data_IF_241458239521
#
_entry.id   IF_241458239521
#
_cell.length_a   1.000
_cell.length_b   1.000
_cell.length_c   1.000
_cell.angle_alpha   90.00
_cell.angle_beta   90.00
_cell.angle_gamma   90.00
#
_symmetry.space_group_name_H-M   'P 1'
#
loop_
_entity.id
_entity.type
_entity.pdbx_description
1 polymer ?
#
# COMPACT_ATOMS: atom_id res chain seq x y z
N UNK A 1 19.68 20.92 43.72
CA UNK A 1 18.27 20.29 42.75
C UNK A 1 18.60 18.94 43.52
N UNK A 2 17.96 18.08 43.85
CA UNK A 2 17.96 16.73 44.27
C UNK A 2 18.43 15.75 43.10
N UNK A 3 18.99 14.75 42.91
CA UNK A 3 19.86 13.77 42.02
C UNK A 3 18.75 13.20 41.67
N UNK A 4 17.62 12.69 42.55
CA UNK A 4 16.44 12.06 42.33
C UNK A 4 15.58 12.63 41.10
N UNK A 5 15.09 14.37 41.00
CA UNK A 5 14.84 14.99 40.29
C UNK A 5 15.42 15.26 39.24
N UNK A 6 16.38 14.96 38.83
CA UNK A 6 17.38 15.16 37.51
C UNK A 6 16.73 13.93 37.34
N UNK A 7 16.95 12.78 37.54
CA UNK A 7 16.75 11.11 36.89
C UNK A 7 15.09 11.05 36.63
N UNK A 8 14.37 11.64 37.57
CA UNK A 8 13.65 10.90 36.86
C UNK A 8 12.84 12.23 35.77
N UNK A 9 13.42 13.20 35.46
CA UNK A 9 12.97 14.37 34.13
C UNK A 9 13.87 13.24 32.85
N UNK A 10 15.23 12.91 33.14
CA UNK A 10 16.43 12.39 31.97
C UNK A 10 15.08 11.05 31.23
N UNK A 11 14.76 10.29 32.46
CA UNK A 11 14.01 9.11 32.00
C UNK A 11 12.70 9.40 31.12
N UNK A 12 12.20 10.50 31.78
CA UNK A 12 10.57 10.75 31.06
C UNK A 12 10.87 11.49 29.73
N UNK A 13 12.29 12.10 29.56
CA UNK A 13 12.43 12.90 28.05
C UNK A 13 12.71 11.72 27.12
N UNK A 14 13.36 10.64 27.43
CA UNK A 14 13.98 9.49 26.94
C UNK A 14 13.01 9.01 26.31
N UNK A 15 11.77 8.55 27.65
CA UNK A 15 10.37 7.90 27.43
C UNK A 15 9.78 8.71 25.74
N UNK A 16 9.55 9.59 25.77
CA UNK A 16 8.83 10.93 25.09
C UNK A 16 9.55 10.47 23.57
N UNK A 17 10.83 10.48 23.48
CA UNK A 17 11.72 10.76 22.44
C UNK A 17 11.84 9.12 21.91
N UNK A 18 11.73 8.56 22.68
CA UNK A 18 11.25 7.01 22.35
C UNK A 18 9.83 6.28 21.60
N UNK A 19 9.32 7.05 22.19
CA UNK A 19 7.67 6.81 21.73
C UNK A 19 7.12 7.97 20.70
N UNK A 20 8.12 8.67 20.15
CA UNK A 20 7.91 10.10 19.31
C UNK A 20 8.94 8.89 17.83
N UNK A 21 9.71 8.48 18.57
CA UNK A 21 10.66 7.80 17.07
C UNK A 21 9.71 6.39 16.82
N UNK A 22 9.21 5.62 17.39
CA UNK A 22 8.86 4.42 17.59
C UNK A 22 7.69 4.59 16.32
N UNK A 23 7.16 5.89 16.52
CA UNK A 23 5.55 6.49 15.90
C UNK A 23 6.09 7.03 14.47
N UNK A 24 7.04 8.11 14.03
CA UNK A 24 7.69 8.58 13.13
C UNK A 24 8.63 7.45 12.01
N UNK A 25 8.71 6.16 12.97
CA UNK A 25 9.30 4.73 11.77
C UNK A 25 8.19 4.30 11.20
N UNK A 26 6.64 4.49 11.53
CA UNK A 26 5.65 4.06 10.35
C UNK A 26 5.31 4.28 9.52
N UNK A 27 5.70 5.41 9.10
CA UNK A 27 4.81 5.70 7.15
C UNK A 27 5.61 4.87 6.81
N UNK A 28 4.42 5.05 6.05
CA UNK A 28 4.42 3.49 4.98
C UNK A 28 5.09 3.86 4.07
N UNK A 29 5.89 2.94 3.55
CA UNK A 29 6.95 3.18 2.15
C UNK A 29 6.10 2.94 0.80
N UNK A 30 6.48 3.67 -0.03
CA UNK A 30 5.68 3.48 -1.01
C UNK A 30 6.84 2.61 -1.78
N UNK A 31 6.20 1.18 -2.53
CA UNK A 31 7.22 0.50 -3.12
C UNK A 31 7.53 0.40 -4.16
N UNK A 32 8.41 1.30 -4.49
CA UNK A 32 8.96 1.17 -5.79
C UNK A 32 9.34 -0.24 -6.43
N UNK A 33 8.51 -0.04 -7.84
CA UNK A 33 8.17 -1.21 -8.64
C UNK A 33 8.92 -0.87 -10.35
N UNK A 34 9.99 -2.01 -10.72
CA UNK A 34 10.22 -1.56 -12.08
C UNK A 34 9.72 -2.31 -13.24
N UNK A 35 9.24 -3.53 -12.96
CA UNK A 35 8.97 -4.33 -14.13
C UNK A 35 7.33 -5.09 -13.46
N UNK A 36 7.88 -6.19 -12.49
CA UNK A 36 6.24 -6.64 -11.87
C UNK A 36 6.21 -6.09 -10.41
N UNK A 37 4.78 -6.62 -10.00
CA UNK A 37 4.61 -6.32 -8.00
C UNK A 37 4.03 -7.44 -7.67
N UNK A 38 4.06 -7.88 -7.13
CA UNK A 38 3.17 -9.00 -6.65
C UNK A 38 2.35 -8.52 -5.20
N UNK A 39 0.86 -8.39 -5.54
CA UNK A 39 -0.27 -7.41 -4.49
C UNK A 39 -1.40 -8.84 -3.67
N UNK A 40 -1.26 -8.67 -2.65
CA UNK A 40 -2.12 -9.66 -2.00
C UNK A 40 -3.49 -9.15 -1.36
N UNK A 41 -4.30 -9.69 -1.48
CA UNK A 41 -5.30 -9.36 -1.00
C UNK A 41 -6.14 -10.11 -0.14
N UNK A 42 -6.17 -9.18 1.24
CA UNK A 42 -6.13 -9.78 2.11
C UNK A 42 -6.65 -8.96 3.31
N UNK A 43 -8.25 -8.63 2.83
CA UNK A 43 -8.63 -7.82 4.24
C UNK A 43 -8.61 -6.25 3.36
N UNK A 44 -8.00 -6.20 2.55
CA UNK A 44 -7.34 -5.11 1.94
C UNK A 44 -6.18 -4.97 0.87
N UNK A 45 -5.30 -4.37 0.12
CA UNK A 45 -4.70 -4.22 -0.37
C UNK A 45 -2.87 -4.34 -0.14
N UNK A 46 -1.91 -5.29 -0.25
CA UNK A 46 -0.73 -5.24 0.45
C UNK A 46 0.46 -5.85 -0.28
N UNK A 47 1.09 -4.37 -1.21
CA UNK A 47 0.90 -3.12 -0.80
C UNK A 47 -0.04 -2.58 -1.50
N UNK A 48 -0.44 -1.20 0.19
CA UNK A 48 -1.67 -0.57 -0.51
C UNK A 48 -1.27 0.66 -1.29
N UNK A 49 0.13 1.27 -1.36
CA UNK A 49 0.60 2.24 -2.57
C UNK A 49 1.65 1.75 -3.28
N UNK A 50 1.96 1.83 -4.35
CA UNK A 50 3.45 0.89 -5.13
C UNK A 50 2.56 2.12 -6.30
N UNK A 51 4.55 2.59 -6.35
CA UNK A 51 5.29 3.43 -7.49
C UNK A 51 5.89 3.09 -8.48
N UNK A 52 4.97 3.74 -9.81
CA UNK A 52 5.76 2.62 -11.07
C UNK A 52 6.13 3.53 -12.36
N UNK A 53 6.82 3.19 -12.63
CA UNK A 53 7.31 4.96 -13.86
C UNK A 53 6.36 4.72 -15.07
N UNK A 54 5.91 5.80 -15.02
CA UNK A 54 5.65 6.31 -16.56
C UNK A 54 6.08 5.76 -17.86
N UNK A 55 5.33 5.25 -18.83
CA UNK A 55 5.30 4.89 -20.10
C UNK A 55 5.97 3.39 -20.70
N UNK A 56 6.14 2.81 -19.10
CA UNK A 56 6.84 1.45 -19.31
C UNK A 56 5.56 0.83 -19.04
N UNK A 57 6.17 -0.65 -19.23
CA UNK A 57 4.48 -1.90 -18.99
C UNK A 57 5.07 -2.34 -17.75
N UNK A 58 4.18 -2.36 -17.02
CA UNK A 58 4.73 -2.97 -15.40
C UNK A 58 3.00 -4.13 -14.95
N UNK A 59 3.31 -5.15 -14.41
CA UNK A 59 2.66 -6.50 -14.20
C UNK A 59 2.70 -6.09 -12.80
N UNK A 60 0.99 -5.95 -12.71
CA UNK A 60 0.40 -6.25 -11.63
C UNK A 60 -0.06 -7.66 -10.77
N UNK A 61 0.70 -8.09 -10.22
CA UNK A 61 -0.37 -9.90 -9.78
C UNK A 61 -0.91 -9.40 -8.44
N UNK A 62 -2.20 -9.50 -8.70
CA UNK A 62 -2.81 -9.84 -7.73
C UNK A 62 -3.42 -11.52 -7.14
N UNK A 63 -2.90 -11.63 -6.10
CA UNK A 63 -3.22 -12.80 -5.48
C UNK A 63 -4.38 -12.80 -4.35
N UNK A 64 -5.73 -12.95 -4.01
CA UNK A 64 -7.01 -12.85 -3.30
C UNK A 64 -6.78 -14.24 -2.55
N UNK A 65 -6.62 -13.90 -1.09
CA UNK A 65 -6.61 -15.12 0.21
C UNK A 65 -7.49 -14.70 0.63
N UNK A 66 -8.51 -13.50 0.94
CA UNK A 66 -9.53 -13.29 1.45
C UNK A 66 -11.17 -14.01 1.10
N UNK A 67 -11.88 -14.39 1.31
CA UNK A 67 -13.04 -15.31 0.69
C UNK A 67 -14.44 -13.62 0.62
N UNK A 68 -13.98 -12.94 0.88
CA UNK A 68 -15.13 -11.71 0.83
C UNK A 68 -15.10 -11.27 -0.46
N UNK A 69 -16.79 -10.91 -0.88
CA UNK A 69 -17.14 -10.93 -2.09
C UNK A 69 -16.84 -9.79 -2.81
N UNK A 70 -16.56 -8.71 -2.02
CA UNK A 70 -16.07 -7.20 -2.49
C UNK A 70 -14.75 -7.05 -3.13
N UNK A 71 -13.81 -8.37 -2.43
CA UNK A 71 -12.74 -8.49 -3.16
C UNK A 71 -12.79 -9.44 -4.33
N UNK A 72 -13.48 -9.77 -4.79
CA UNK A 72 -13.59 -10.79 -5.73
C UNK A 72 -13.31 -10.28 -7.15
N UNK A 73 -13.35 -8.82 -7.41
CA UNK A 73 -13.14 -7.84 -8.38
C UNK A 73 -11.95 -6.74 -7.56
N UNK A 74 -10.93 -6.14 -9.17
CA UNK A 74 -10.57 -4.98 -8.46
C UNK A 74 -10.70 -4.54 -9.83
N UNK A 75 -10.56 -2.50 -9.67
CA UNK A 75 -11.54 -1.85 -10.66
C UNK A 75 -10.05 -0.57 -10.32
N UNK A 76 -9.33 -0.90 -11.51
CA UNK A 76 -8.40 0.90 -12.16
C UNK A 76 -9.26 1.15 -12.81
N UNK A 77 -10.42 2.43 -12.06
CA UNK A 77 -11.18 3.22 -12.73
C UNK A 77 -10.48 4.39 -13.97
N UNK A 78 -9.77 4.84 -13.52
CA UNK A 78 -8.65 5.84 -14.75
C UNK A 78 -8.22 4.86 -15.74
N UNK A 79 -7.88 3.83 -15.60
CA UNK A 79 -7.73 2.80 -16.61
C UNK A 79 -8.48 2.10 -17.88
N UNK A 80 -9.71 1.95 -17.07
CA UNK A 80 -11.02 1.84 -17.62
C UNK A 80 -10.52 -0.16 -17.72
N UNK A 81 -9.63 -0.20 -16.73
CA UNK A 81 -9.62 -2.34 -16.41
C UNK A 81 -10.64 -2.24 -15.09
N UNK A 82 -11.28 -3.78 -15.44
CA UNK A 82 -11.92 -4.18 -14.42
C UNK A 82 -11.63 -5.76 -14.17
N UNK A 83 -10.66 -6.37 -13.75
CA UNK A 83 -10.79 -7.73 -13.33
C UNK A 83 -11.69 -8.81 -12.11
N UNK A 84 -11.82 -10.14 -12.65
CA UNK A 84 -11.81 -11.01 -11.78
C UNK A 84 -10.80 -11.61 -10.83
N UNK A 85 -10.70 -11.57 -9.30
CA UNK A 85 -9.90 -12.26 -8.41
C UNK A 85 -10.36 -13.88 -8.17
N UNK A 86 -10.20 -14.69 -8.57
CA UNK A 86 -10.33 -16.16 -8.14
C UNK A 86 -9.47 -16.24 -6.63
N UNK A 87 -10.24 -17.15 -5.69
CA UNK A 87 -9.49 -17.30 -4.35
C UNK A 87 -8.25 -18.35 -4.73
N UNK A 88 -7.18 -17.55 -4.01
CA UNK A 88 -6.20 -18.51 -4.14
C UNK A 88 -5.29 -18.30 -4.95
N UNK A 89 -5.65 -17.34 -6.39
CA UNK A 89 -5.12 -17.63 -7.40
C UNK A 89 -4.28 -16.04 -7.68
N UNK A 90 -3.26 -16.30 -8.68
CA UNK A 90 -2.43 -15.07 -9.41
C UNK A 90 -3.11 -14.76 -10.18
N UNK A 91 -3.52 -13.54 -10.40
CA UNK A 91 -4.07 -12.76 -11.81
C UNK A 91 -2.76 -11.60 -11.91
N UNK A 92 -2.40 -11.57 -13.43
CA UNK A 92 -1.71 -10.72 -13.30
C UNK A 92 -2.77 -9.49 -14.59
N UNK A 93 -2.23 -8.14 -14.21
CA UNK A 93 -2.89 -6.94 -15.06
C UNK A 93 -1.66 -5.91 -15.68
N UNK A 94 -1.93 -6.12 -17.11
CA UNK A 94 -0.43 -5.60 -17.29
C UNK A 94 -0.94 -4.03 -17.52
N UNK A 95 -0.54 -3.33 -17.09
CA UNK A 95 -0.54 -1.49 -17.44
C UNK A 95 0.55 -0.95 -17.81
N UNK A 96 0.06 -0.17 -18.80
CA UNK A 96 0.75 1.05 -19.22
C UNK A 96 0.27 2.63 -19.40
N UNK A 97 0.94 3.15 -17.71
CA UNK A 97 0.46 4.33 -17.88
C UNK A 97 0.78 5.35 -18.61
N UNK A 98 -0.02 6.30 -18.98
CA UNK A 98 0.61 7.61 -19.98
C UNK A 98 0.69 8.90 -19.72
N UNK A 99 0.19 8.54 -18.47
CA UNK A 99 0.25 9.93 -17.67
C UNK A 99 0.77 10.01 -16.35
N UNK A 100 1.70 11.12 -15.36
CA UNK A 100 2.46 10.49 -14.54
C UNK A 100 1.15 11.13 -13.37
N UNK A 101 1.25 11.05 -12.44
CA UNK A 101 -0.27 11.30 -11.11
C UNK A 101 0.25 10.34 -10.11
N UNK A 102 -1.08 10.27 -9.33
CA UNK A 102 -1.95 9.39 -8.48
C UNK A 102 -3.31 8.82 -8.79
N UNK A 103 -3.25 7.59 -8.94
CA UNK A 103 -4.30 6.81 -9.29
C UNK A 103 -4.81 5.79 -8.65
N UNK A 104 -5.98 5.57 -8.31
CA UNK A 104 -6.59 5.24 -7.29
C UNK A 104 -7.73 3.88 -7.50
N UNK A 105 -7.24 2.66 -7.46
CA UNK A 105 -7.46 1.45 -7.88
C UNK A 105 -8.96 0.85 -6.51
N UNK A 106 -9.22 0.52 -7.06
CA UNK A 106 -10.59 -0.48 -5.85
C UNK A 106 -10.83 -1.55 -5.93
N UNK A 107 -11.99 -2.28 -4.94
CA UNK A 107 -12.87 -3.66 -5.07
C UNK A 107 -13.74 -3.22 -5.92
N UNK A 108 -14.23 -4.19 -6.38
CA UNK A 108 -15.80 -3.91 -7.13
C UNK A 108 -16.99 -2.98 -6.42
N UNK A 109 -17.19 -3.19 -5.04
CA UNK A 109 -18.28 -2.42 -4.01
C UNK A 109 -17.42 -1.04 -3.94
N UNK A 110 -15.83 -0.65 -4.26
CA UNK A 110 -15.00 0.54 -3.77
C UNK A 110 -14.96 0.49 -2.34
N UNK A 111 -15.12 -0.28 -1.72
CA UNK A 111 -14.97 -0.10 -0.32
C UNK A 111 -13.62 -0.22 0.16
N UNK A 112 -12.60 -1.18 -0.58
CA UNK A 112 -11.18 -1.26 -0.53
C UNK A 112 -10.65 -0.29 -1.33
N UNK A 113 -9.80 0.54 -0.77
CA UNK A 113 -8.90 1.36 -2.00
C UNK A 113 -7.07 0.77 -1.89
N UNK A 114 -6.68 0.67 -2.55
CA UNK A 114 -4.75 1.37 -3.14
C UNK A 114 -4.81 2.50 -4.24
N UNK A 115 -3.40 2.85 -3.97
CA UNK A 115 -2.98 3.29 -5.15
C UNK A 115 -1.67 3.24 -6.03
N UNK A 116 -1.59 3.93 -6.50
CA UNK A 116 -0.87 3.55 -8.14
C UNK A 116 -0.03 5.44 -8.13
N UNK A 117 1.25 5.59 -7.31
CA UNK A 117 2.19 6.84 -7.81
C UNK A 117 2.51 6.63 -9.22
N UNK A 118 2.11 7.10 -10.29
CA UNK A 118 3.05 6.86 -11.51
C UNK A 118 4.12 8.22 -11.66
N UNK A 119 5.71 7.90 -11.48
CA UNK A 119 6.62 8.80 -11.47
C UNK A 119 7.44 8.87 -12.82
#
# INVERSE_FOLDING_TARGET
MDADKIIVIVVSFLGIIFTYWFFLTKKGQAVSVSDSVDIVVDGGYSPEIISISKGKTTKLNFTRRDPTSCLEEVVLGDFKIRRHLPLNQKVTIELKPEKSGEFTYTCGMNMYHGKIIVK
#
